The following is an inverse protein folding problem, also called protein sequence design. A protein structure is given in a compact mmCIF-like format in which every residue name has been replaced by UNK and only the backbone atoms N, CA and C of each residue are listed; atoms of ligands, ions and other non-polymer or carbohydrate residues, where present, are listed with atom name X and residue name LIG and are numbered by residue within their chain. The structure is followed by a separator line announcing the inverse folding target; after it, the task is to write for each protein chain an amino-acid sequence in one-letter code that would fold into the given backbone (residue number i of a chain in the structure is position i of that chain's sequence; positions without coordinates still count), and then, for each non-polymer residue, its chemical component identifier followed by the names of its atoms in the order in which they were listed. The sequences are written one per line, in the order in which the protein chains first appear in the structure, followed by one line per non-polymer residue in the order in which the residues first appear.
data_IF_140872448761
#
_entry.id   IF_140872448761
#
_cell.length_a   1.000
_cell.length_b   1.000
_cell.length_c   1.000
_cell.angle_alpha   90.00
_cell.angle_beta   90.00
_cell.angle_gamma   90.00
#
_symmetry.space_group_name_H-M   'P 1'
#
loop_
_entity.id
_entity.type
_entity.pdbx_description
1 polymer ?
#
# COMPACT_ATOMS: atom_id res chain seq x y z
N UNK A 1 -17.34 -2.62 -4.35
CA UNK A 1 -16.25 -2.68 -3.83
C UNK A 1 -15.54 -1.17 -3.48
N UNK A 2 -14.95 -0.56 -2.49
CA UNK A 2 -14.33 0.34 -3.16
C UNK A 2 -12.65 0.52 -3.51
N UNK A 3 -12.59 1.35 -3.97
CA UNK A 3 -11.24 1.66 -4.68
C UNK A 3 -10.66 2.82 -3.82
N UNK A 4 -9.05 2.67 -3.48
CA UNK A 4 -8.56 3.74 -3.12
C UNK A 4 -7.14 3.65 -4.14
N UNK A 5 -6.90 5.11 -4.19
CA UNK A 5 -5.46 5.76 -5.04
C UNK A 5 -4.68 6.81 -4.47
N UNK A 6 -3.37 5.93 -4.39
CA UNK A 6 -2.43 7.02 -4.20
C UNK A 6 -1.50 7.49 -4.95
N UNK A 7 -1.87 8.77 -5.33
CA UNK A 7 -1.22 9.57 -6.59
C UNK A 7 0.15 10.17 -5.91
N UNK A 8 1.53 9.25 -6.55
CA UNK A 8 2.76 9.57 -6.26
C UNK A 8 2.98 9.71 -4.98
N UNK A 9 2.50 8.74 -3.44
CA UNK A 9 2.66 8.66 -2.23
C UNK A 9 4.17 9.19 -1.98
N UNK A 10 4.16 10.21 -1.36
CA UNK A 10 5.93 9.99 -0.76
C UNK A 10 6.39 9.64 0.85
N UNK A 11 5.18 9.37 1.36
CA UNK A 11 5.72 9.17 2.95
C UNK A 11 5.03 7.84 2.99
N UNK A 12 6.28 6.89 3.67
CA UNK A 12 6.05 5.02 3.60
C UNK A 12 5.01 4.81 4.64
N UNK A 13 5.09 5.74 5.77
CA UNK A 13 4.22 5.42 7.00
C UNK A 13 2.63 5.41 6.57
N UNK A 14 2.00 6.78 6.55
CA UNK A 14 1.07 6.57 5.22
C UNK A 14 0.19 5.42 4.70
N UNK A 15 1.47 5.30 3.71
CA UNK A 15 0.87 4.67 2.64
C UNK A 15 0.71 2.95 3.61
N UNK A 16 1.72 2.47 4.55
CA UNK A 16 1.33 1.37 5.24
C UNK A 16 0.57 1.13 6.13
N UNK A 17 -0.17 2.97 6.42
CA UNK A 17 -1.58 2.54 7.23
C UNK A 17 -2.52 2.53 6.80
N UNK A 18 -2.11 3.24 5.03
CA UNK A 18 -3.69 3.20 4.30
C UNK A 18 -3.80 1.66 4.05
N UNK A 19 -2.44 0.89 3.33
CA UNK A 19 -2.69 -0.71 3.61
C UNK A 19 -3.43 -1.53 4.14
N UNK A 20 -3.22 -1.27 5.49
CA UNK A 20 -3.90 -2.19 6.96
C UNK A 20 -5.26 -1.39 7.16
N UNK A 21 -5.73 -0.07 6.57
CA UNK A 21 -7.31 0.28 6.40
C UNK A 21 -7.50 -0.39 5.17
N UNK A 22 -7.30 -0.40 3.92
CA UNK A 22 -7.87 -1.11 2.77
C UNK A 22 -7.83 -2.85 3.05
N UNK A 23 -6.97 -3.45 3.77
CA UNK A 23 -6.91 -4.76 4.32
C UNK A 23 -8.30 -5.32 5.36
N UNK A 24 -8.59 -4.46 6.02
CA UNK A 24 -9.53 -4.40 6.92
C UNK A 24 -10.99 -3.61 6.52
N UNK A 25 -11.14 -2.92 5.37
CA UNK A 25 -12.49 -2.47 4.74
C UNK A 25 -12.95 -3.41 3.81
N UNK A 26 -11.62 -4.31 3.35
CA UNK A 26 -12.31 -5.16 2.09
C UNK A 26 -12.15 -4.26 0.46
N UNK A 27 -10.97 -3.23 0.62
CA UNK A 27 -10.79 -2.04 -0.51
C UNK A 27 -9.51 -2.40 -1.25
N UNK A 28 -9.99 -2.06 -2.44
CA UNK A 28 -8.36 -2.85 -3.46
C UNK A 28 -7.74 -1.27 -3.42
N UNK A 29 -6.19 -1.16 -3.03
CA UNK A 29 -5.41 -0.31 -2.56
C UNK A 29 -4.52 -0.16 -4.11
N UNK A 30 -4.48 1.13 -4.96
CA UNK A 30 -4.22 1.41 -5.98
C UNK A 30 -3.04 2.37 -5.73
N UNK A 31 -1.21 2.37 -6.50
CA UNK A 31 -0.32 3.27 -5.77
C UNK A 31 0.19 3.64 -7.41
N UNK A 32 0.49 4.95 -7.78
CA UNK A 32 0.74 5.82 -9.05
C UNK A 32 1.74 6.03 -8.73
N UNK A 33 3.03 5.27 -9.20
CA UNK A 33 4.31 6.03 -9.75
C UNK A 33 4.56 7.49 -9.73
N UNK A 34 5.43 7.61 -9.54
CA UNK A 34 6.92 7.72 -8.96
C UNK A 34 6.20 7.38 -7.10
N UNK A 35 6.87 6.26 -6.32
CA UNK A 35 6.50 5.94 -4.70
C UNK A 35 7.79 7.06 -4.51
N UNK A 36 7.92 7.80 -3.41
CA UNK A 36 8.70 8.12 -2.24
C UNK A 36 9.68 7.73 -1.95
N UNK A 37 9.49 5.77 -2.20
CA UNK A 37 9.88 4.85 -1.12
C UNK A 37 9.75 3.56 -2.31
N UNK A 38 10.58 2.52 -0.90
CA UNK A 38 10.70 0.97 -1.63
C UNK A 38 9.48 0.45 -0.98
N UNK A 39 8.63 -0.19 -1.78
CA UNK A 39 7.87 -1.40 -1.78
C UNK A 39 8.77 -2.81 -1.14
N UNK A 40 9.74 -3.01 -0.88
CA UNK A 40 10.72 -3.98 -0.80
C UNK A 40 10.18 -4.63 -0.21
N UNK A 41 10.09 -6.10 0.31
CA UNK A 41 9.59 -7.18 1.29
C UNK A 41 10.46 -6.74 2.35
N UNK A 42 11.49 -6.48 2.92
CA UNK A 42 12.23 -6.07 4.20
C UNK A 42 11.37 -4.75 4.47
N UNK A 43 11.12 -3.69 3.94
CA UNK A 43 10.53 -2.56 4.12
C UNK A 43 8.95 -3.12 4.49
N UNK A 44 8.31 -3.75 4.22
CA UNK A 44 7.17 -4.29 3.93
C UNK A 44 6.97 -4.78 5.68
N UNK A 45 7.90 -5.83 5.96
CA UNK A 45 7.66 -6.82 6.71
C UNK A 45 8.09 -5.72 8.31
N UNK A 46 8.86 -4.83 7.95
CA UNK A 46 9.35 -3.65 8.91
C UNK A 46 8.41 -3.17 9.45
N UNK A 47 7.40 -2.71 8.32
CA UNK A 47 6.24 -1.51 8.98
C UNK A 47 4.93 -2.71 9.81
N UNK A 48 5.15 -4.06 9.79
CA UNK A 48 4.15 -4.92 10.62
C UNK A 48 2.86 -5.05 9.83
N UNK A 49 3.36 -5.25 8.36
CA UNK A 49 1.99 -5.47 7.14
C UNK A 49 2.44 -7.13 7.14
N UNK A 50 1.35 -7.47 7.10
CA UNK A 50 1.18 -8.92 6.81
C UNK A 50 1.72 -9.15 5.17
N UNK A 51 1.83 -10.00 4.34
CA UNK A 51 1.65 -10.56 2.96
C UNK A 51 0.51 -10.26 2.44
N UNK A 52 -0.41 -10.98 3.19
CA UNK A 52 -2.18 -10.91 3.19
C UNK A 52 -2.54 -9.56 2.96
N UNK A 53 -2.01 -8.29 3.73
CA UNK A 53 -2.56 -7.28 3.82
C UNK A 53 -1.99 -6.75 2.11
N UNK A 54 -1.12 -7.15 1.53
CA UNK A 54 -0.82 -6.70 0.47
C UNK A 54 -1.76 -7.58 -0.99
N UNK A 55 -2.49 -8.50 -0.36
CA UNK A 55 -3.49 -9.68 -1.43
C UNK A 55 -4.06 -8.63 -2.39
N UNK A 56 -4.10 -7.40 -2.31
CA UNK A 56 -5.16 -6.38 -3.19
C UNK A 56 -4.32 -5.30 -3.54
N UNK A 57 -3.30 -4.70 -3.48
CA UNK A 57 -2.38 -3.74 -3.79
C UNK A 57 -1.95 -3.90 -5.42
N UNK A 58 -2.47 -2.89 -5.85
CA UNK A 58 -2.22 -2.85 -7.35
C UNK A 58 -1.36 -1.42 -7.91
N UNK A 59 -0.03 -1.42 -8.23
CA UNK A 59 0.72 -0.38 -8.58
C UNK A 59 0.83 0.05 -10.75
N UNK A 60 1.19 1.32 -10.65
CA UNK A 60 0.55 1.51 -11.72
C UNK A 60 1.85 2.47 -11.99
N UNK A 61 2.30 2.42 -12.97
CA UNK A 61 3.81 2.96 -13.92
C UNK A 61 3.23 4.37 -14.50
#
# INVERSE_FOLDING_TARGET
MFHIVLFEPEIPGNTGNIIRLAANTGSCLHLIQPLGFSLDEKAVRRSGLDYHELAELVVHA
#
